data_IF_422662137133
#
_entry.id   IF_422662137133
#
_cell.length_a   1.000
_cell.length_b   1.000
_cell.length_c   1.000
_cell.angle_alpha   90.00
_cell.angle_beta   90.00
_cell.angle_gamma   90.00
#
_symmetry.space_group_name_H-M   'P 1'
#
loop_
_entity.id
_entity.type
_entity.pdbx_description
1 polymer ?
#
# COMPACT_ATOMS: atom_id res chain seq x y z
N UNK A 1 7.62 19.22 10.62
CA UNK A 1 7.02 17.99 10.08
C UNK A 1 8.50 16.86 10.67
N UNK A 2 7.76 15.96 11.14
CA UNK A 2 8.66 15.32 12.17
C UNK A 2 8.08 13.73 11.93
N UNK A 3 8.53 12.79 11.37
CA UNK A 3 8.45 11.51 10.24
C UNK A 3 9.13 10.43 11.29
N UNK A 4 8.96 10.39 12.80
CA UNK A 4 9.04 9.14 13.70
C UNK A 4 8.14 8.42 13.58
N UNK A 5 8.55 7.13 13.12
CA UNK A 5 7.61 5.49 13.23
C UNK A 5 7.37 5.27 14.89
N UNK A 6 8.26 5.56 15.67
CA UNK A 6 7.46 5.42 16.92
C UNK A 6 8.66 6.42 17.67
N UNK A 7 7.71 6.66 18.71
CA UNK A 7 8.18 7.72 20.05
C UNK A 7 8.39 6.89 21.67
N UNK A 8 9.64 7.46 22.35
CA UNK A 8 9.33 6.29 23.23
C UNK A 8 9.84 7.71 24.89
N UNK A 9 9.57 7.25 25.59
CA UNK A 9 9.84 8.40 26.72
C UNK A 9 10.44 7.64 27.54
N UNK A 10 11.84 7.86 28.15
CA UNK A 10 12.66 7.44 29.33
C UNK A 10 12.60 8.91 30.32
N UNK A 11 12.06 8.39 31.54
CA UNK A 11 11.67 9.36 32.52
C UNK A 11 11.76 8.19 34.13
N UNK A 12 12.32 8.72 34.66
CA UNK A 12 12.54 7.60 36.07
C UNK A 12 13.29 6.24 35.84
N UNK A 13 14.52 5.68 35.08
CA UNK A 13 14.59 4.59 34.68
C UNK A 13 14.33 3.28 34.36
N UNK A 14 12.81 4.01 33.35
CA UNK A 14 12.54 3.28 32.98
C UNK A 14 12.06 3.85 31.23
N UNK A 15 11.68 3.09 30.54
CA UNK A 15 11.66 3.56 28.85
C UNK A 15 10.16 2.48 28.34
N UNK A 16 9.23 3.41 28.30
CA UNK A 16 7.85 3.38 27.73
C UNK A 16 6.95 4.01 26.51
N UNK A 17 6.77 3.02 25.65
CA UNK A 17 6.14 3.62 24.26
C UNK A 17 5.58 4.57 24.41
N UNK A 18 6.18 6.52 23.95
CA UNK A 18 4.90 7.32 23.84
C UNK A 18 3.82 7.47 22.70
N UNK A 19 2.75 7.03 22.85
CA UNK A 19 2.21 7.57 21.90
C UNK A 19 1.39 8.71 21.94
N UNK A 20 1.97 10.11 21.44
CA UNK A 20 2.18 10.92 21.28
C UNK A 20 3.25 11.88 20.23
N UNK A 21 2.98 13.38 19.99
CA UNK A 21 4.19 13.92 19.16
C UNK A 21 5.01 14.62 20.37
N UNK A 22 5.54 15.16 19.57
CA UNK A 22 6.40 16.28 20.47
C UNK A 22 5.80 16.90 20.75
N UNK A 23 4.84 17.99 20.16
CA UNK A 23 3.68 19.34 20.84
C UNK A 23 3.21 18.15 22.19
N UNK A 24 2.74 17.38 21.75
CA UNK A 24 1.93 16.29 23.25
C UNK A 24 3.28 16.27 24.36
N UNK A 25 4.11 16.20 23.80
CA UNK A 25 5.22 15.83 25.04
C UNK A 25 5.61 17.43 26.00
N UNK A 26 5.76 18.65 24.64
CA UNK A 26 5.84 19.58 25.34
C UNK A 26 4.81 20.14 26.54
N UNK A 27 3.39 19.48 26.50
CA UNK A 27 2.27 19.92 26.76
C UNK A 27 2.17 19.60 28.21
N UNK A 28 2.94 17.81 28.28
CA UNK A 28 3.16 16.84 29.21
C UNK A 28 4.48 17.61 30.40
N UNK A 29 4.98 18.17 29.89
CA UNK A 29 6.46 19.26 30.47
C UNK A 29 5.83 20.51 30.97
N UNK A 30 4.88 21.37 31.00
CA UNK A 30 4.53 22.12 31.04
C UNK A 30 3.20 21.67 32.06
N UNK A 31 2.61 21.16 32.01
CA UNK A 31 1.63 20.00 33.51
C UNK A 31 2.18 19.45 34.16
N UNK A 32 3.12 19.08 34.20
CA UNK A 32 3.89 18.05 35.41
C UNK A 32 4.49 19.01 36.23
N UNK A 33 4.83 20.24 36.27
CA UNK A 33 5.33 21.34 36.80
C UNK A 33 4.49 22.28 37.24
N UNK A 34 3.09 22.11 37.18
CA UNK A 34 2.22 22.93 37.70
C UNK A 34 0.72 22.07 37.96
N UNK A 35 1.05 22.12 39.52
CA UNK A 35 -0.38 21.63 40.49
C UNK A 35 -1.41 21.56 40.02
N UNK A 36 -2.48 20.61 40.18
CA UNK A 36 -4.42 20.48 40.57
C UNK A 36 -5.26 20.96 39.59
N UNK A 37 -5.09 20.01 38.44
CA UNK A 37 -6.07 20.18 37.06
C UNK A 37 -6.48 18.94 36.69
N UNK A 38 -6.71 17.80 37.17
CA UNK A 38 -5.96 16.18 36.49
C UNK A 38 -7.31 15.61 35.74
N UNK A 39 -8.99 15.83 36.56
CA UNK A 39 -9.97 14.78 36.22
C UNK A 39 -10.49 15.58 34.78
N UNK A 40 -10.32 17.16 34.59
CA UNK A 40 -11.47 16.90 33.29
C UNK A 40 -10.48 16.81 32.00
N UNK A 41 -9.30 17.23 31.95
CA UNK A 41 -8.37 17.55 31.06
C UNK A 41 -8.09 15.68 30.93
N UNK A 42 -8.25 14.73 31.99
CA UNK A 42 -7.80 13.37 31.70
C UNK A 42 -9.25 12.77 30.85
N UNK A 43 -10.43 13.54 31.01
CA UNK A 43 -11.47 12.80 30.70
C UNK A 43 -11.64 13.51 28.68
N UNK A 44 -10.88 14.67 28.71
CA UNK A 44 -11.28 15.56 26.95
C UNK A 44 -10.10 14.28 26.50
N UNK A 45 -8.35 14.42 27.29
CA UNK A 45 -8.17 13.60 26.80
C UNK A 45 -8.33 11.93 26.10
N UNK A 46 -8.98 11.01 26.84
CA UNK A 46 -9.48 10.29 26.75
C UNK A 46 -10.53 10.36 25.63
N UNK A 47 -11.41 11.08 25.29
CA UNK A 47 -12.34 11.48 23.98
C UNK A 47 -11.47 11.54 22.78
N UNK A 48 -10.89 12.63 23.21
CA UNK A 48 -9.50 12.83 21.90
C UNK A 48 -9.18 11.46 21.34
N UNK A 49 -8.49 10.92 22.57
CA UNK A 49 -7.85 9.57 22.17
C UNK A 49 -8.57 8.14 21.32
N UNK A 50 -9.88 8.28 22.06
CA UNK A 50 -11.19 7.27 21.01
C UNK A 50 -11.58 7.81 20.33
N UNK A 51 -11.54 9.40 20.02
CA UNK A 51 -11.84 9.71 18.41
C UNK A 51 -10.94 9.88 17.42
N UNK A 52 -9.58 9.63 17.46
CA UNK A 52 -8.49 9.37 16.81
C UNK A 52 -8.06 7.98 16.68
N UNK A 53 -8.64 7.23 17.87
CA UNK A 53 -8.58 5.59 17.13
C UNK A 53 -9.23 4.72 16.24
N UNK A 54 -10.81 5.68 16.10
CA UNK A 54 -12.13 5.37 15.18
C UNK A 54 -11.97 6.14 13.84
N UNK A 55 -11.20 7.34 14.02
CA UNK A 55 -10.82 7.91 12.28
C UNK A 55 -9.60 7.17 12.31
N UNK A 56 -8.63 6.37 12.87
CA UNK A 56 -7.62 5.86 12.17
C UNK A 56 -8.37 4.02 11.55
N UNK A 57 -9.23 4.12 12.72
CA UNK A 57 -9.67 2.50 11.83
C UNK A 57 -10.51 2.65 10.37
N UNK A 58 -11.21 3.81 10.48
CA UNK A 58 -12.12 4.35 8.83
C UNK A 58 -11.06 4.14 8.26
N UNK A 59 -9.74 5.04 8.50
CA UNK A 59 -9.10 4.83 7.43
C UNK A 59 -8.00 4.38 7.07
N UNK A 60 -7.72 2.70 7.72
CA UNK A 60 -7.03 1.83 7.73
C UNK A 60 -8.96 0.51 6.39
N UNK A 61 -10.11 0.96 6.94
CA UNK A 61 -10.89 0.48 6.33
C UNK A 61 -11.03 0.53 4.95
N UNK A 62 -10.46 2.37 4.54
CA UNK A 62 -11.11 2.47 3.31
C UNK A 62 -9.60 2.60 2.42
N UNK A 63 -8.72 2.04 3.06
CA UNK A 63 -7.38 1.60 2.54
C UNK A 63 -7.26 0.38 2.17
N UNK A 64 -7.43 -0.33 3.08
CA UNK A 64 -7.46 -2.22 2.64
C UNK A 64 -7.98 -2.82 1.51
N UNK A 65 -9.25 -2.58 1.10
CA UNK A 65 -10.14 -2.70 -0.39
C UNK A 65 -8.79 -2.10 -1.61
N UNK A 66 -8.05 -1.49 -1.51
CA UNK A 66 -7.48 -0.58 -2.39
C UNK A 66 -5.93 -1.77 -2.56
N UNK A 67 -5.27 -1.50 -1.10
CA UNK A 67 -4.27 -2.44 -1.32
C UNK A 67 -4.32 -3.86 -1.58
N UNK A 68 -5.80 -4.74 -1.43
CA UNK A 68 -5.91 -5.78 -1.68
C UNK A 68 -6.39 -6.04 -3.42
N UNK A 69 -6.40 -4.77 -3.90
CA UNK A 69 -7.19 -4.49 -5.29
C UNK A 69 -5.61 -5.06 -6.05
N UNK A 70 -4.90 -3.34 -5.87
CA UNK A 70 -3.01 -3.49 -5.70
C UNK A 70 -2.79 -5.25 -6.32
N UNK A 71 -2.51 -5.86 -4.98
CA UNK A 71 -2.31 -7.05 -4.87
C UNK A 71 -2.72 -7.98 -6.21
N UNK A 72 -3.99 -8.15 -6.20
CA UNK A 72 -4.87 -8.90 -7.05
C UNK A 72 -4.13 -8.80 -8.54
N UNK A 73 -4.11 -7.27 -9.00
CA UNK A 73 -3.84 -6.40 -10.42
C UNK A 73 -2.00 -6.67 -10.21
N UNK A 74 -1.39 -7.27 -9.46
CA UNK A 74 0.36 -7.66 -9.28
C UNK A 74 0.67 -9.05 -10.00
N UNK A 75 -0.87 -9.85 -9.28
CA UNK A 75 -0.56 -11.10 -9.79
C UNK A 75 -1.09 -11.35 -10.68
N UNK A 76 -2.10 -10.81 -11.89
CA UNK A 76 -2.68 -11.16 -12.86
C UNK A 76 -1.39 -10.56 -13.46
N UNK A 77 -0.68 -9.41 -13.82
CA UNK A 77 0.26 -9.51 -14.48
C UNK A 77 1.15 -9.61 -14.09
N UNK A 78 1.99 -10.51 -13.29
CA UNK A 78 2.96 -10.92 -13.04
C UNK A 78 2.60 -13.02 -14.37
N UNK A 79 1.52 -13.25 -14.00
CA UNK A 79 0.53 -14.41 -14.67
C UNK A 79 0.47 -13.81 -16.51
N UNK A 80 0.21 -13.05 -16.47
CA UNK A 80 0.37 -12.76 -17.92
C UNK A 80 1.84 -12.20 -19.06
N UNK A 81 2.59 -11.48 -17.81
CA UNK A 81 4.22 -11.34 -18.26
C UNK A 81 4.65 -12.94 -18.53
N UNK A 82 4.57 -13.63 -17.92
CA UNK A 82 4.80 -15.61 -17.55
C UNK A 82 4.11 -16.41 -19.20
N UNK A 83 2.84 -15.61 -19.55
CA UNK A 83 2.47 -16.27 -20.52
C UNK A 83 2.73 -15.53 -21.69
N UNK A 84 3.32 -14.42 -21.61
CA UNK A 84 3.83 -13.91 -22.85
C UNK A 84 5.22 -14.67 -23.08
N UNK A 85 5.79 -14.51 -21.83
CA UNK A 85 7.65 -14.88 -22.12
C UNK A 85 7.44 -16.48 -22.85
N UNK A 86 6.32 -16.88 -22.34
CA UNK A 86 6.43 -18.36 -23.39
C UNK A 86 6.17 -18.28 -24.54
N UNK A 87 4.59 -17.69 -24.61
CA UNK A 87 4.80 -17.33 -26.19
C UNK A 87 6.03 -16.86 -27.05
N UNK A 88 6.53 -15.89 -26.51
CA UNK A 88 7.92 -15.70 -27.22
C UNK A 88 9.13 -16.35 -27.37
N UNK A 89 9.07 -17.75 -26.58
CA UNK A 89 9.82 -18.57 -26.62
C UNK A 89 9.74 -19.76 -27.99
N UNK A 90 8.38 -19.65 -27.47
CA UNK A 90 7.62 -20.28 -28.78
C UNK A 90 7.86 -19.72 -30.21
N UNK A 91 7.66 -18.56 -30.58
CA UNK A 91 7.97 -17.85 -30.84
C UNK A 91 9.55 -17.71 -31.77
N UNK A 92 10.29 -17.50 -31.12
CA UNK A 92 11.79 -17.71 -30.96
C UNK A 92 12.28 -19.09 -32.00
N UNK A 93 11.40 -20.17 -31.96
CA UNK A 93 11.87 -21.50 -32.64
C UNK A 93 12.15 -21.52 -34.04
N UNK A 94 13.30 -22.39 -34.41
CA UNK A 94 13.23 -21.81 -35.89
C UNK A 94 12.46 -22.81 -36.91
N UNK A 95 12.27 -24.12 -36.10
CA UNK A 95 11.37 -25.04 -36.66
C UNK A 95 9.81 -24.71 -36.67
N UNK A 96 9.44 -23.63 -36.42
CA UNK A 96 8.21 -22.93 -36.22
C UNK A 96 7.91 -21.89 -37.87
N UNK A 97 8.91 -22.04 -37.84
CA UNK A 97 9.11 -21.58 -39.66
C UNK A 97 9.10 -22.25 -40.92
N UNK A 98 10.02 -23.43 -40.25
CA UNK A 98 10.53 -24.36 -41.43
C UNK A 98 9.38 -25.56 -41.64
N UNK A 99 7.90 -25.86 -40.71
CA UNK A 99 7.20 -26.26 -40.86
C UNK A 99 5.81 -25.09 -41.61
N UNK A 100 5.75 -25.66 -42.41
CA UNK A 100 4.45 -24.85 -43.08
C UNK A 100 3.03 -24.60 -42.65
N UNK A 101 3.01 -24.52 -40.88
CA UNK A 101 2.12 -24.23 -40.01
C UNK A 101 1.93 -23.02 -39.77
N UNK A 102 1.47 -21.98 -41.31
CA UNK A 102 1.08 -20.65 -41.12
C UNK A 102 -0.09 -20.54 -40.10
N UNK A 103 -0.95 -20.78 -39.37
CA UNK A 103 -1.87 -21.28 -38.56
C UNK A 103 -1.51 -20.86 -37.32
N UNK A 104 -0.61 -21.93 -37.15
CA UNK A 104 -0.17 -21.79 -35.39
C UNK A 104 0.69 -20.28 -35.36
N UNK A 105 1.34 -20.47 -36.09
CA UNK A 105 2.35 -18.66 -36.32
C UNK A 105 1.68 -17.55 -35.84
N UNK A 106 0.24 -17.70 -36.40
CA UNK A 106 -0.49 -16.46 -36.95
C UNK A 106 -1.49 -16.60 -35.39
N UNK A 107 -1.53 -17.65 -35.28
CA UNK A 107 -2.46 -18.09 -33.98
C UNK A 107 -1.37 -17.58 -32.41
N UNK A 108 -0.28 -17.49 -32.60
CA UNK A 108 1.08 -17.53 -31.87
C UNK A 108 0.94 -15.49 -31.52
N UNK A 109 1.05 -14.86 -32.87
CA UNK A 109 0.99 -13.61 -33.02
C UNK A 109 0.11 -13.05 -32.55
N UNK A 110 -1.15 -13.28 -32.92
CA UNK A 110 -2.84 -12.58 -32.32
C UNK A 110 -2.49 -12.72 -30.65
N UNK A 111 -2.18 -13.82 -30.45
CA UNK A 111 -2.28 -14.44 -28.47
C UNK A 111 -1.03 -13.52 -28.31
N UNK A 112 0.21 -13.21 -28.36
CA UNK A 112 1.13 -12.16 -27.94
C UNK A 112 0.49 -11.18 -28.66
N UNK A 113 -0.16 -10.15 -29.10
CA UNK A 113 -0.81 -8.85 -28.83
C UNK A 113 -1.61 -8.69 -28.25
N UNK A 114 -2.81 -9.42 -28.76
CA UNK A 114 -4.16 -9.61 -27.27
C UNK A 114 -2.89 -9.59 -25.49
N UNK A 115 -2.22 -10.28 -25.19
CA UNK A 115 -1.55 -10.13 -24.15
C UNK A 115 -0.74 -9.37 -23.76
N UNK A 116 -0.25 -8.56 -24.98
CA UNK A 116 0.55 -7.21 -24.37
C UNK A 116 0.04 -6.37 -24.25
N UNK A 117 -1.52 -6.18 -24.42
CA UNK A 117 -3.01 -5.01 -24.46
C UNK A 117 -3.39 -5.47 -23.27
N UNK A 118 -3.70 -6.74 -22.52
CA UNK A 118 -4.12 -7.29 -21.17
C UNK A 118 -2.90 -5.91 -20.44
N UNK A 119 -1.95 -6.63 -19.94
CA UNK A 119 -0.29 -6.44 -19.87
C UNK A 119 -0.58 -4.62 -19.49
N UNK A 120 -0.62 -3.95 -20.52
CA UNK A 120 -0.26 -2.41 -20.50
C UNK A 120 -2.00 -2.00 -19.57
N UNK A 121 -2.72 -2.24 -20.09
CA UNK A 121 -4.44 -2.03 -19.18
C UNK A 121 -4.40 -2.35 -18.08
N UNK A 122 -3.74 -3.68 -17.70
CA UNK A 122 -3.41 -3.96 -15.76
C UNK A 122 -2.49 -3.02 -15.61
N UNK A 123 -1.15 -2.65 -16.24
CA UNK A 123 -0.33 -1.54 -15.75
C UNK A 123 -1.01 -0.11 -15.59
N UNK A 124 -1.93 -0.34 -16.44
CA UNK A 124 -2.54 1.79 -16.36
C UNK A 124 -3.42 1.27 -14.88
N UNK A 125 -4.63 0.64 -14.91
CA UNK A 125 -4.93 0.32 -13.44
C UNK A 125 -4.21 0.02 -12.37
N UNK A 126 -3.37 -0.20 -12.32
CA UNK A 126 -2.34 -0.87 -11.42
C UNK A 126 -1.92 0.38 -10.77
N UNK A 127 -1.24 1.45 -11.78
CA UNK A 127 -0.86 3.05 -11.33
C UNK A 127 -2.16 4.13 -10.40
N UNK A 128 -3.37 3.73 -11.50
CA UNK A 128 -4.71 4.31 -11.13
C UNK A 128 -5.04 3.91 -9.41
N UNK A 129 -5.04 2.80 -8.96
CA UNK A 129 -4.97 2.28 -8.02
C UNK A 129 -3.71 2.88 -6.87
N UNK A 130 -2.56 2.54 -7.12
CA UNK A 130 -1.49 2.95 -6.50
C UNK A 130 -1.37 4.50 -6.23
N UNK A 131 -2.50 5.50 -7.11
CA UNK A 131 -2.22 7.03 -7.38
C UNK A 131 -3.63 7.38 -5.89
N UNK A 132 -4.70 6.47 -6.03
CA UNK A 132 -5.31 6.57 -5.54
C UNK A 132 -5.01 6.11 -4.22
N UNK A 133 -4.44 5.56 -3.45
CA UNK A 133 -4.23 4.84 -2.54
C UNK A 133 -2.86 6.05 -1.92
N UNK A 134 -2.07 6.82 -2.37
CA UNK A 134 -1.00 7.59 -2.48
C UNK A 134 -2.13 8.89 -1.74
N UNK A 135 -3.14 9.36 -2.81
CA UNK A 135 -4.24 10.35 -2.11
C UNK A 135 -5.29 10.17 -0.88
N UNK A 136 -4.74 8.99 -0.41
CA UNK A 136 -5.10 8.38 0.92
C UNK A 136 -4.73 8.38 2.26
N UNK A 137 -3.22 8.56 1.77
CA UNK A 137 -2.56 9.26 2.68
C UNK A 137 -2.41 10.36 3.40
#
# INVERSE_FOLDING_TARGET
>A
RTTADELLLVEGGRVEPFPGDLDDYAGRVTTSSGGAGTASTAAHGAAARQARRREAALARQRRQPLVREVRTVEQELEDRQHLLAGIEQELARPELYAEADDGRLQELMVRQGSLRKEIAALEGRWLELQERLESME
#
